data_IF_606615280619
#
_entry.id   IF_606615280619
#
_cell.length_a   1.000
_cell.length_b   1.000
_cell.length_c   1.000
_cell.angle_alpha   90.00
_cell.angle_beta   90.00
_cell.angle_gamma   90.00
#
_symmetry.space_group_name_H-M   'P 1'
#
loop_
_entity.id
_entity.type
_entity.pdbx_description
1 polymer ?
#
# COMPACT_ATOMS: atom_id res chain seq x y z
N UNK A 1 -18.80 13.48 -21.82
CA UNK A 1 -17.71 12.36 -22.16
C UNK A 1 -17.45 11.82 -23.62
N UNK A 2 -17.59 11.56 -24.60
CA UNK A 2 -18.01 11.31 -25.84
C UNK A 2 -16.88 10.25 -26.18
N UNK A 3 -17.46 8.67 -25.75
CA UNK A 3 -16.69 7.73 -25.91
C UNK A 3 -17.10 6.50 -26.73
N UNK A 4 -15.94 5.90 -27.44
CA UNK A 4 -16.84 4.76 -28.56
C UNK A 4 -16.63 3.83 -28.02
N UNK A 5 -17.85 2.87 -27.71
CA UNK A 5 -17.70 1.91 -26.95
C UNK A 5 -17.34 0.59 -28.48
N UNK A 6 -16.85 -0.37 -27.98
CA UNK A 6 -16.80 -1.55 -29.16
C UNK A 6 -18.26 -2.37 -28.66
N UNK A 7 -18.66 -3.00 -29.69
CA UNK A 7 -20.56 -3.52 -30.09
C UNK A 7 -20.43 -4.56 -28.84
N UNK A 8 -19.43 -5.19 -28.72
CA UNK A 8 -19.34 -6.62 -26.90
C UNK A 8 -19.51 -5.75 -25.86
N UNK A 9 -18.97 -4.12 -25.75
CA UNK A 9 -18.72 -3.83 -24.28
C UNK A 9 -20.50 -3.16 -24.18
N UNK A 10 -20.74 -2.77 -25.76
CA UNK A 10 -21.99 -2.02 -25.62
C UNK A 10 -23.42 -2.86 -25.13
N UNK A 11 -23.12 -4.43 -25.35
CA UNK A 11 -23.64 -5.43 -25.02
C UNK A 11 -23.49 -5.35 -23.50
N UNK A 12 -22.34 -6.06 -22.99
CA UNK A 12 -22.32 -6.34 -21.31
C UNK A 12 -22.64 -4.78 -20.69
N UNK A 13 -22.28 -3.56 -20.90
CA UNK A 13 -23.36 -2.55 -20.29
C UNK A 13 -24.78 -2.41 -20.21
N UNK A 14 -24.92 -2.78 -21.09
CA UNK A 14 -26.88 -3.45 -21.31
C UNK A 14 -27.00 -3.84 -20.68
N UNK A 15 -26.64 -5.47 -20.69
CA UNK A 15 -27.11 -6.47 -19.54
C UNK A 15 -27.16 -5.92 -18.22
N UNK A 16 -25.81 -5.45 -17.98
CA UNK A 16 -25.88 -5.09 -16.53
C UNK A 16 -27.00 -3.78 -16.17
N UNK A 17 -26.76 -2.52 -17.27
CA UNK A 17 -27.99 -1.54 -16.98
C UNK A 17 -29.11 -2.16 -16.59
N UNK A 18 -29.82 -3.47 -17.39
CA UNK A 18 -31.03 -3.94 -17.22
C UNK A 18 -31.38 -4.65 -16.01
N UNK A 19 -30.08 -5.19 -15.16
CA UNK A 19 -30.36 -6.24 -14.34
C UNK A 19 -30.02 -4.82 -13.01
N UNK A 20 -30.58 -4.35 -13.34
CA UNK A 20 -30.66 -3.55 -12.26
C UNK A 20 -29.66 -2.79 -11.32
N UNK A 21 -28.80 -3.34 -11.03
CA UNK A 21 -27.57 -2.69 -10.64
C UNK A 21 -27.10 -1.18 -10.92
N UNK A 22 -27.42 -0.85 -11.81
CA UNK A 22 -27.00 1.00 -12.04
C UNK A 22 -28.00 1.90 -12.93
N UNK A 23 -28.38 2.47 -12.81
CA UNK A 23 -29.28 3.66 -12.60
C UNK A 23 -29.54 3.77 -14.01
N UNK A 24 -28.01 3.72 -15.02
CA UNK A 24 -28.05 4.33 -16.38
C UNK A 24 -26.83 3.97 -17.00
N UNK A 25 -26.50 3.98 -18.21
CA UNK A 25 -25.27 3.70 -18.87
C UNK A 25 -24.45 4.58 -18.75
N UNK A 26 -24.49 5.41 -18.24
CA UNK A 26 -23.68 6.66 -18.10
C UNK A 26 -23.10 6.35 -16.37
N UNK A 27 -23.68 6.00 -15.62
CA UNK A 27 -23.73 5.78 -13.92
C UNK A 27 -23.09 4.15 -14.24
N UNK A 28 -23.06 3.16 -14.61
CA UNK A 28 -22.12 2.00 -14.93
C UNK A 28 -21.00 2.19 -15.47
N UNK A 29 -20.59 3.48 -16.44
CA UNK A 29 -19.49 4.05 -17.06
C UNK A 29 -18.70 4.72 -16.06
N UNK A 30 -19.48 5.38 -15.05
CA UNK A 30 -18.82 6.50 -14.03
C UNK A 30 -18.11 5.90 -13.07
N UNK A 31 -18.36 4.61 -12.62
CA UNK A 31 -18.35 3.49 -11.44
C UNK A 31 -17.09 2.55 -12.09
N UNK A 32 -17.24 2.44 -13.29
CA UNK A 32 -16.19 1.71 -13.82
C UNK A 32 -14.89 2.41 -13.61
N UNK A 33 -14.89 4.00 -13.93
CA UNK A 33 -13.58 4.57 -14.22
C UNK A 33 -13.70 4.43 -13.21
N UNK A 34 -14.21 5.27 -11.75
CA UNK A 34 -13.60 5.61 -10.78
C UNK A 34 -13.04 3.74 -10.22
N UNK A 35 -13.25 2.74 -10.29
CA UNK A 35 -12.60 1.31 -9.89
C UNK A 35 -11.27 1.94 -10.67
N UNK A 36 -11.63 2.08 -11.52
CA UNK A 36 -10.06 1.93 -12.25
C UNK A 36 -9.65 3.16 -11.99
N UNK A 37 -9.69 3.83 -11.19
CA UNK A 37 -9.11 5.04 -10.85
C UNK A 37 -8.48 4.66 -9.58
N UNK A 38 -8.98 3.53 -8.89
CA UNK A 38 -8.81 3.43 -7.89
C UNK A 38 -7.45 2.02 -7.92
N UNK A 39 -7.71 1.66 -8.66
CA UNK A 39 -6.80 0.87 -8.96
C UNK A 39 -5.56 1.39 -9.25
N UNK A 40 -5.64 2.37 -10.47
CA UNK A 40 -4.15 2.61 -10.89
C UNK A 40 -3.85 3.33 -9.81
N UNK A 41 -4.05 4.03 -8.82
CA UNK A 41 -3.40 4.85 -7.94
C UNK A 41 -2.92 3.90 -6.72
N UNK A 42 -3.19 2.37 -6.39
CA UNK A 42 -3.01 1.28 -5.84
C UNK A 42 -1.76 0.64 -6.26
N UNK A 43 -2.02 0.72 -7.98
CA UNK A 43 -0.95 -0.22 -8.44
C UNK A 43 0.64 0.97 -8.83
N UNK A 44 -0.04 2.16 -8.68
CA UNK A 44 1.21 3.43 -8.68
C UNK A 44 2.31 3.40 -7.31
N UNK A 45 1.64 2.88 -5.99
CA UNK A 45 1.87 2.53 -4.81
C UNK A 45 2.75 1.37 -4.73
N UNK A 46 2.50 0.14 -5.45
CA UNK A 46 3.13 -0.92 -5.35
C UNK A 46 4.26 -0.69 -6.56
N UNK A 47 4.67 -0.07 -7.39
CA UNK A 47 5.77 0.17 -8.33
C UNK A 47 6.73 1.29 -7.89
N UNK A 48 5.90 1.91 -6.63
CA UNK A 48 6.92 3.12 -6.31
C UNK A 48 7.88 2.51 -5.97
N UNK A 49 9.36 2.94 -6.51
CA UNK A 49 10.75 2.58 -6.01
C UNK A 49 10.78 2.83 -5.07
N UNK A 50 10.69 4.27 -4.55
CA UNK A 50 10.94 4.35 -2.79
C UNK A 50 10.07 3.50 -2.01
N UNK A 51 8.78 3.08 -2.35
CA UNK A 51 7.98 2.35 -1.29
C UNK A 51 8.69 0.53 -1.54
N UNK A 52 8.68 0.03 -2.60
CA UNK A 52 9.99 -0.87 -3.45
C UNK A 52 11.29 -1.05 -1.90
N UNK A 53 11.74 -0.12 -2.41
CA UNK A 53 12.94 -0.05 -1.79
C UNK A 53 13.29 0.11 0.06
N UNK A 54 11.99 0.93 0.17
CA UNK A 54 11.74 0.82 1.98
C UNK A 54 11.12 -0.67 2.19
N UNK A 55 10.21 -1.11 1.81
CA UNK A 55 10.24 -2.21 1.92
C UNK A 55 11.40 -3.67 1.70
N UNK A 56 12.33 -3.21 0.92
CA UNK A 56 13.31 -4.36 1.43
C UNK A 56 14.41 -3.88 2.14
N UNK A 57 14.60 -2.68 2.38
CA UNK A 57 15.43 -2.01 3.92
C UNK A 57 14.53 -2.76 5.07
N UNK A 58 13.83 -2.95 5.14
CA UNK A 58 12.53 -3.07 6.61
C UNK A 58 12.75 -4.79 6.56
N UNK A 59 12.39 -5.13 5.35
CA UNK A 59 12.90 -7.01 5.34
C UNK A 59 14.24 -7.54 5.98
N UNK A 60 15.36 -6.75 5.41
CA UNK A 60 16.68 -6.79 5.70
C UNK A 60 16.80 -6.51 7.39
N UNK A 61 16.55 -5.44 7.85
CA UNK A 61 16.24 -5.56 9.36
C UNK A 61 15.84 -5.95 10.35
N UNK A 62 14.56 -6.91 9.93
CA UNK A 62 13.64 -7.79 10.81
C UNK A 62 14.79 -9.08 10.14
N UNK A 63 15.32 -9.21 9.21
CA UNK A 63 15.95 -10.66 9.49
C UNK A 63 17.42 -10.82 10.42
N UNK A 64 17.32 -9.17 9.96
CA UNK A 64 18.75 -9.39 11.25
C UNK A 64 18.43 -9.32 12.57
N UNK A 65 17.42 -8.61 12.97
CA UNK A 65 16.55 -8.57 14.03
C UNK A 65 16.25 -10.28 14.72
N UNK A 66 15.93 -10.91 13.84
CA UNK A 66 15.54 -12.41 14.15
C UNK A 66 16.54 -13.37 14.12
N UNK A 67 17.23 -12.53 13.33
CA UNK A 67 18.80 -13.86 13.66
C UNK A 67 19.91 -13.00 15.14
N UNK A 68 19.76 -12.29 15.15
CA UNK A 68 20.44 -11.64 16.88
C UNK A 68 19.61 -12.26 18.16
N UNK A 69 17.91 -12.46 17.84
CA UNK A 69 17.15 -13.11 19.17
C UNK A 69 17.58 -14.55 19.06
N UNK A 70 18.00 -14.97 17.97
CA UNK A 70 18.27 -16.08 17.92
C UNK A 70 19.38 -16.53 18.50
N UNK A 71 20.31 -16.05 18.58
CA UNK A 71 21.27 -15.91 19.22
C UNK A 71 21.81 -15.43 20.66
N UNK A 72 20.44 -14.77 21.01
CA UNK A 72 20.16 -14.37 22.72
C UNK A 72 20.41 -13.27 22.91
N UNK A 73 20.96 -12.43 21.71
CA UNK A 73 21.35 -11.10 21.57
C UNK A 73 20.36 -10.11 21.93
N UNK A 74 19.54 -10.38 23.08
CA UNK A 74 18.26 -9.46 22.94
C UNK A 74 18.58 -8.40 24.29
N UNK A 75 18.31 -7.13 24.03
CA UNK A 75 18.30 -6.38 25.32
C UNK A 75 17.16 -5.82 25.81
N UNK A 76 17.32 -5.93 27.34
CA UNK A 76 16.69 -5.55 28.20
C UNK A 76 16.47 -3.96 27.90
N UNK A 77 14.84 -3.70 28.12
CA UNK A 77 14.30 -2.32 27.66
C UNK A 77 14.98 -1.17 28.68
N UNK A 78 15.38 -1.36 29.92
CA UNK A 78 15.50 -1.00 31.14
C UNK A 78 16.75 -0.37 30.87
N UNK A 79 17.73 -1.23 30.34
CA UNK A 79 18.95 -1.59 30.23
C UNK A 79 19.25 -0.09 28.95
N UNK A 80 18.80 -0.71 28.07
CA UNK A 80 18.79 0.24 26.48
C UNK A 80 18.72 1.47 27.21
N UNK A 81 17.01 1.98 28.13
CA UNK A 81 16.80 3.55 28.24
C UNK A 81 17.57 3.74 28.85
N UNK A 82 18.29 3.31 30.09
CA UNK A 82 19.15 3.67 30.94
C UNK A 82 20.80 4.31 30.38
N UNK A 83 21.67 3.64 29.11
CA UNK A 83 22.51 4.00 28.21
C UNK A 83 22.02 5.05 27.31
N UNK A 84 21.08 5.42 27.02
CA UNK A 84 20.44 6.26 26.20
C UNK A 84 20.46 7.51 27.16
N UNK A 85 19.92 7.46 28.05
CA UNK A 85 19.95 8.89 29.13
C UNK A 85 21.23 9.40 29.00
N UNK A 86 22.32 8.04 29.60
CA UNK A 86 23.56 8.37 29.93
C UNK A 86 24.09 9.51 28.52
N UNK A 87 23.81 8.80 27.39
CA UNK A 87 24.50 9.39 26.08
C UNK A 87 24.00 10.61 25.93
N UNK A 88 22.76 10.75 26.13
CA UNK A 88 21.94 12.46 26.04
C UNK A 88 22.76 13.34 27.39
N UNK A 89 22.80 12.82 28.47
CA UNK A 89 23.14 13.13 29.47
C UNK A 89 24.92 14.04 29.07
N UNK A 90 25.77 12.85 28.40
CA UNK A 90 27.16 13.31 27.82
C UNK A 90 26.97 14.02 27.16
N UNK A 91 26.30 14.15 26.21
CA UNK A 91 26.37 15.16 25.29
C UNK A 91 25.81 16.64 25.73
N UNK A 92 25.49 16.93 27.21
CA UNK A 92 25.02 18.18 27.45
C UNK A 92 26.22 18.66 28.28
N UNK A 93 27.70 18.49 28.39
CA UNK A 93 28.33 18.80 28.91
C UNK A 93 29.51 19.18 27.57
#
# INVERSE_FOLDING_TARGET
>A
MQITLSSQQSQVLEILSQQGGYTSLADAIDQALLLLADEVDQHESTNNTEYLAWVEQTRLKVEEGIKAADQGDLLDADVVLAQLRRKVDAAKE
#
